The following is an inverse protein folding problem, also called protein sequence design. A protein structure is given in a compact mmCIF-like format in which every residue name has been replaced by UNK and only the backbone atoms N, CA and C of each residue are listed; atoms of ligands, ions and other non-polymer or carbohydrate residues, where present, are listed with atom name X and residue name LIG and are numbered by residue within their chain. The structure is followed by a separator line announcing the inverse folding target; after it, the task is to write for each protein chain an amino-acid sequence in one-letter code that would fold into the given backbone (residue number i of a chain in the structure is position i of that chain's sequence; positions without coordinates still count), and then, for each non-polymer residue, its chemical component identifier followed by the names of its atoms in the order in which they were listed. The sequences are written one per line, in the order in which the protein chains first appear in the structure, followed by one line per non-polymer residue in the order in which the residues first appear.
data_IF_827548834964
#
_entry.id   IF_827548834964
#
_cell.length_a   1.000
_cell.length_b   1.000
_cell.length_c   1.000
_cell.angle_alpha   90.00
_cell.angle_beta   90.00
_cell.angle_gamma   90.00
#
_symmetry.space_group_name_H-M   'P 1'
#
loop_
_entity.id
_entity.type
_entity.pdbx_description
1 polymer ?
#
# COMPACT_ATOMS: atom_id res chain seq x y z
N UNK A 1 -43.93 -50.66 41.52
CA UNK A 1 -42.50 -51.31 40.17
C UNK A 1 -42.95 -51.04 38.71
N UNK A 2 -41.99 -50.13 38.45
CA UNK A 2 -41.69 -49.87 36.59
C UNK A 2 -40.98 -49.47 36.90
N UNK A 3 -39.56 -49.89 36.51
CA UNK A 3 -38.40 -48.93 36.34
C UNK A 3 -38.19 -48.78 34.31
N UNK A 4 -37.97 -47.84 33.76
CA UNK A 4 -38.04 -46.92 33.28
C UNK A 4 -36.47 -47.51 32.66
N UNK A 5 -36.68 -48.46 32.06
CA UNK A 5 -34.92 -48.45 31.02
C UNK A 5 -34.96 -47.90 30.02
N UNK A 6 -34.61 -46.71 29.91
CA UNK A 6 -34.29 -45.87 29.15
C UNK A 6 -33.49 -46.47 28.34
N UNK A 7 -33.72 -46.59 26.71
CA UNK A 7 -32.29 -47.50 25.71
C UNK A 7 -31.32 -46.72 26.02
N UNK A 8 -29.80 -46.91 26.29
CA UNK A 8 -28.68 -46.55 25.86
C UNK A 8 -28.61 -46.41 24.46
N UNK A 9 -28.98 -46.91 23.62
CA UNK A 9 -28.90 -46.84 22.18
C UNK A 9 -29.33 -45.35 21.89
N UNK A 10 -30.31 -44.71 22.54
CA UNK A 10 -31.15 -43.66 21.88
C UNK A 10 -30.67 -42.37 22.75
N UNK A 11 -29.88 -42.49 23.84
CA UNK A 11 -28.54 -41.60 24.36
C UNK A 11 -27.21 -41.96 23.75
N UNK A 12 -26.75 -42.85 22.98
CA UNK A 12 -25.88 -42.68 21.74
C UNK A 12 -26.36 -42.38 20.41
N UNK A 13 -27.72 -42.32 20.22
CA UNK A 13 -28.12 -41.83 19.11
C UNK A 13 -27.98 -40.11 19.22
N UNK A 14 -27.77 -39.77 20.14
CA UNK A 14 -28.38 -38.20 20.36
C UNK A 14 -26.74 -37.52 20.23
N UNK A 15 -25.97 -38.54 21.17
CA UNK A 15 -23.88 -38.20 21.24
C UNK A 15 -23.54 -38.01 19.58
N UNK A 16 -24.18 -39.05 19.10
CA UNK A 16 -23.57 -39.00 17.55
C UNK A 16 -24.10 -38.73 16.50
N UNK A 17 -25.04 -37.72 16.52
CA UNK A 17 -26.14 -36.64 15.87
C UNK A 17 -25.21 -35.25 16.57
N UNK A 18 -24.87 -35.25 17.52
CA UNK A 18 -24.04 -33.92 18.05
C UNK A 18 -22.88 -33.91 17.77
N UNK A 19 -22.13 -34.94 17.50
CA UNK A 19 -21.12 -35.18 17.43
C UNK A 19 -20.75 -34.68 15.61
N UNK A 20 -21.82 -35.47 14.84
CA UNK A 20 -21.52 -34.96 13.62
C UNK A 20 -22.19 -34.06 13.22
N UNK A 21 -23.11 -33.13 13.77
CA UNK A 21 -23.57 -32.11 13.75
C UNK A 21 -22.62 -31.64 14.05
N UNK A 22 -21.58 -30.94 15.39
CA UNK A 22 -20.72 -30.34 15.28
C UNK A 22 -19.06 -30.72 14.31
N UNK A 23 -18.81 -31.98 13.99
CA UNK A 23 -18.13 -32.13 12.45
C UNK A 23 -18.88 -31.31 11.31
N UNK A 24 -19.92 -31.31 10.96
CA UNK A 24 -20.56 -30.81 9.86
C UNK A 24 -20.18 -29.60 10.32
N UNK A 25 -20.59 -28.93 11.30
CA UNK A 25 -20.43 -27.63 11.18
C UNK A 25 -18.89 -27.13 11.38
N UNK A 26 -17.71 -27.67 11.91
CA UNK A 26 -16.39 -27.62 11.55
C UNK A 26 -16.16 -27.71 10.13
N UNK A 27 -16.71 -28.44 9.71
CA UNK A 27 -16.22 -28.88 8.46
C UNK A 27 -17.00 -28.14 6.79
N UNK A 28 -18.29 -27.50 7.88
CA UNK A 28 -18.93 -26.50 6.66
C UNK A 28 -17.99 -25.36 6.82
N UNK A 29 -17.71 -25.02 7.53
CA UNK A 29 -16.60 -23.49 8.12
C UNK A 29 -15.46 -23.58 6.98
N UNK A 30 -15.32 -24.76 6.44
CA UNK A 30 -13.67 -23.95 5.95
C UNK A 30 -14.36 -24.26 4.11
N UNK A 31 -15.34 -24.10 3.90
CA UNK A 31 -15.83 -24.08 2.17
C UNK A 31 -16.98 -22.98 2.06
N UNK A 32 -17.06 -21.62 2.52
CA UNK A 32 -17.70 -20.48 1.85
C UNK A 32 -16.62 -20.47 0.65
N UNK A 33 -17.59 -20.52 -0.58
CA UNK A 33 -16.97 -20.49 -1.82
C UNK A 33 -16.23 -19.04 -1.98
N UNK A 34 -15.14 -18.74 -2.61
CA UNK A 34 -14.38 -17.29 -2.40
C UNK A 34 -15.58 -16.34 -2.98
N UNK A 35 -16.01 -15.51 -1.66
CA UNK A 35 -17.07 -14.86 -1.70
C UNK A 35 -15.83 -13.29 -2.43
N UNK A 36 -16.34 -12.78 -3.36
CA UNK A 36 -15.98 -11.09 -3.20
C UNK A 36 -15.34 -10.67 -2.45
N UNK A 37 -14.32 -9.83 -1.95
CA UNK A 37 -13.70 -9.56 -1.28
C UNK A 37 -13.42 -7.85 -1.36
N UNK A 38 -14.24 -7.42 -0.87
CA UNK A 38 -14.90 -5.70 -0.99
C UNK A 38 -13.70 -5.13 -0.97
N UNK A 39 -12.47 -5.47 -0.07
CA UNK A 39 -11.30 -4.90 0.39
C UNK A 39 -10.40 -5.28 -0.77
N UNK A 40 -10.07 -6.13 -2.00
CA UNK A 40 -8.80 -6.55 -2.20
C UNK A 40 -9.13 -6.14 -3.84
N UNK A 41 -7.87 -5.47 -4.57
CA UNK A 41 -8.28 -5.10 -5.81
C UNK A 41 -6.90 -5.41 -5.97
N UNK A 42 -7.07 -6.86 -7.22
CA UNK A 42 -6.16 -7.41 -8.00
C UNK A 42 -5.46 -5.80 -9.13
N UNK A 43 -4.27 -6.17 -9.11
CA UNK A 43 -3.75 -5.59 -10.18
C UNK A 43 -4.21 -5.26 -11.38
N UNK A 44 -5.59 -6.20 -11.95
CA UNK A 44 -6.15 -5.89 -12.99
C UNK A 44 -6.67 -5.14 -12.99
N UNK A 45 -7.43 -4.55 -11.57
CA UNK A 45 -8.25 -3.40 -11.83
C UNK A 45 -7.78 -2.04 -12.10
N UNK A 46 -6.54 -1.89 -12.58
CA UNK A 46 -5.91 -0.67 -12.62
C UNK A 46 -6.82 -0.31 -14.43
N UNK A 47 -7.15 0.82 -14.51
CA UNK A 47 -7.06 1.21 -16.20
C UNK A 47 -5.74 2.03 -16.73
N UNK A 48 -5.86 1.89 -17.50
CA UNK A 48 -4.64 2.35 -18.22
C UNK A 48 -5.00 3.93 -18.82
N UNK A 49 -4.39 4.82 -18.11
CA UNK A 49 -4.75 6.40 -18.83
C UNK A 49 -4.22 6.55 -20.25
N UNK A 50 -2.40 6.19 -20.39
CA UNK A 50 -1.92 6.43 -21.00
C UNK A 50 -0.90 5.04 -20.92
N UNK A 51 -0.34 4.37 -22.31
CA UNK A 51 0.88 3.62 -22.88
C UNK A 51 1.52 3.65 -23.98
N UNK A 52 2.58 4.39 -23.99
CA UNK A 52 3.40 3.67 -24.81
C UNK A 52 5.07 2.58 -24.93
N UNK A 53 5.50 2.95 -25.46
CA UNK A 53 7.10 2.28 -25.60
C UNK A 53 7.84 2.32 -24.37
N UNK A 54 7.83 3.54 -23.74
CA UNK A 54 8.22 4.34 -22.80
C UNK A 54 8.02 3.80 -21.47
N UNK A 55 6.22 3.68 -21.39
CA UNK A 55 5.76 3.66 -19.90
C UNK A 55 4.15 3.69 -19.91
N UNK A 56 4.09 3.77 -18.50
CA UNK A 56 2.61 3.80 -18.71
C UNK A 56 1.93 4.28 -17.49
N UNK A 57 0.51 4.97 -17.50
CA UNK A 57 0.05 5.79 -16.27
C UNK A 57 -1.00 5.11 -16.41
N UNK A 58 -1.25 4.62 -14.99
CA UNK A 58 -2.54 3.89 -14.50
C UNK A 58 -3.17 4.12 -13.45
N UNK A 59 -4.43 4.09 -13.44
CA UNK A 59 -5.96 4.51 -12.43
C UNK A 59 -6.46 3.57 -11.79
N UNK A 60 -6.36 3.04 -10.14
CA UNK A 60 -7.11 1.98 -10.07
C UNK A 60 -8.43 2.47 -10.12
N UNK A 61 -9.46 1.56 -10.59
CA UNK A 61 -10.72 1.27 -10.12
C UNK A 61 -11.16 2.18 -8.59
N UNK A 62 -12.49 2.78 -8.80
CA UNK A 62 -12.55 3.39 -7.70
C UNK A 62 -13.40 2.68 -6.77
N UNK A 63 -13.25 2.89 -5.52
CA UNK A 63 -13.69 2.39 -4.31
C UNK A 63 -15.56 2.12 -4.23
N UNK A 64 -15.60 1.03 -4.90
CA UNK A 64 -17.34 0.85 -4.93
C UNK A 64 -17.68 0.31 -3.94
N UNK A 65 -17.07 -0.36 -3.03
CA UNK A 65 -18.10 -0.70 -1.90
C UNK A 65 -18.58 0.02 -1.22
N UNK A 66 -20.07 -0.10 -0.21
CA UNK A 66 -20.57 0.60 0.73
C UNK A 66 -19.44 0.83 1.76
N UNK A 67 -18.64 -0.51 2.01
CA UNK A 67 -17.55 -0.70 3.29
C UNK A 67 -16.50 0.54 3.27
N UNK A 68 -16.15 1.11 1.81
CA UNK A 68 -15.29 2.21 1.70
C UNK A 68 -15.82 3.39 1.02
N UNK A 69 -17.06 3.79 1.80
CA UNK A 69 -17.36 5.14 0.97
C UNK A 69 -16.63 6.25 1.29
N UNK A 70 -16.03 6.32 2.67
CA UNK A 70 -14.83 7.02 2.79
C UNK A 70 -14.31 6.99 1.96
N UNK A 71 -13.46 6.32 0.78
CA UNK A 71 -12.49 6.23 0.56
C UNK A 71 -12.86 6.74 -0.84
N UNK A 72 -13.94 7.03 -1.34
CA UNK A 72 -14.99 7.61 -2.63
C UNK A 72 -13.64 8.49 -3.40
N UNK A 73 -12.94 9.57 -2.13
CA UNK A 73 -12.58 10.67 -2.42
C UNK A 73 -10.88 10.56 -2.97
N UNK A 74 -10.88 9.75 -2.74
CA UNK A 74 -9.52 9.27 -2.90
C UNK A 74 -9.11 8.36 -4.32
N UNK A 75 -7.80 8.28 -5.10
CA UNK A 75 -7.60 7.36 -5.99
C UNK A 75 -6.22 6.99 -5.79
N UNK A 76 -6.04 6.35 -6.68
CA UNK A 76 -4.62 5.37 -6.71
C UNK A 76 -4.31 5.08 -7.97
N UNK A 77 -2.83 5.99 -8.45
CA UNK A 77 -2.53 6.32 -10.04
C UNK A 77 -1.10 5.32 -9.31
N UNK A 78 -0.75 4.68 -10.63
CA UNK A 78 0.60 3.75 -10.98
C UNK A 78 1.26 4.44 -11.85
N UNK A 79 2.65 5.05 -12.32
CA UNK A 79 2.94 6.02 -12.99
C UNK A 79 4.57 4.95 -13.22
N UNK A 80 5.10 4.36 -14.43
CA UNK A 80 6.25 3.15 -14.45
C UNK A 80 6.45 4.14 -15.93
N UNK A 81 7.87 3.91 -15.82
CA UNK A 81 9.06 4.73 -17.30
C UNK A 81 10.20 4.07 -17.09
N UNK A 82 10.92 3.47 -18.55
CA UNK A 82 11.52 2.97 -18.74
C UNK A 82 12.82 4.17 -18.86
N UNK A 83 14.19 3.59 -18.55
CA UNK A 83 15.79 4.47 -18.39
C UNK A 83 15.51 5.55 -19.26
N UNK A 84 15.74 6.82 -19.19
CA UNK A 84 16.04 7.68 -19.64
C UNK A 84 14.59 8.28 -20.37
N UNK A 85 13.55 8.85 -19.79
CA UNK A 85 12.48 9.08 -20.44
C UNK A 85 11.59 10.73 -19.46
N UNK A 86 10.82 11.38 -20.34
CA UNK A 86 10.16 12.31 -19.53
C UNK A 86 8.98 12.06 -20.07
N UNK A 87 8.21 12.59 -18.26
CA UNK A 87 6.42 12.30 -18.59
C UNK A 87 6.41 13.64 -19.03
N UNK A 88 5.53 14.43 -20.05
CA UNK A 88 5.86 16.10 -20.03
C UNK A 88 4.69 16.67 -19.26
N UNK A 89 5.15 18.08 -19.31
CA UNK A 89 4.50 19.09 -18.72
C UNK A 89 3.29 18.81 -18.61
N UNK A 90 2.21 18.76 -17.16
CA UNK A 90 0.83 18.93 -17.30
C UNK A 90 0.66 19.41 -15.69
N UNK A 91 -0.85 19.83 -15.42
CA UNK A 91 -1.28 19.53 -14.23
C UNK A 91 -2.73 18.80 -14.14
N UNK A 92 -2.97 18.77 -13.12
CA UNK A 92 -4.09 17.69 -12.60
C UNK A 92 -5.27 18.92 -11.64
N UNK A 93 -6.90 18.09 -11.87
CA UNK A 93 -7.20 19.22 -10.58
C UNK A 93 -7.41 18.44 -9.52
N UNK A 94 -6.40 17.76 -8.81
CA UNK A 94 -6.60 16.72 -7.59
C UNK A 94 -5.18 17.30 -7.01
N UNK A 95 -5.30 17.07 -5.36
CA UNK A 95 -3.80 17.31 -4.33
C UNK A 95 -3.52 15.78 -4.83
N UNK A 96 -1.90 15.81 -4.95
CA UNK A 96 -1.41 14.47 -5.10
C UNK A 96 -0.29 14.39 -4.46
N UNK A 97 -0.06 12.91 -4.03
CA UNK A 97 1.07 12.36 -3.10
C UNK A 97 1.90 11.43 -3.16
N UNK A 98 2.52 11.88 -4.32
CA UNK A 98 3.97 10.72 -4.78
C UNK A 98 4.61 10.49 -3.36
N UNK A 99 5.29 8.95 -4.60
CA UNK A 99 5.83 8.18 -3.42
C UNK A 99 6.87 7.33 -4.99
N UNK A 100 7.93 7.41 -4.42
CA UNK A 100 9.11 6.86 -4.92
C UNK A 100 9.37 5.29 -4.74
N UNK A 101 8.30 4.27 -6.04
CA UNK A 101 8.37 2.87 -5.14
C UNK A 101 9.78 2.63 -5.49
N UNK A 102 9.97 2.54 -6.65
CA UNK A 102 11.30 1.98 -6.91
C UNK A 102 12.32 2.98 -8.13
N UNK A 103 13.36 2.97 -8.20
CA UNK A 103 14.29 4.15 -9.40
C UNK A 103 14.80 5.19 -8.25
N UNK A 104 14.67 5.96 -9.32
CA UNK A 104 14.91 7.16 -9.17
C UNK A 104 14.21 8.39 -9.54
N UNK A 105 13.54 9.41 -9.77
CA UNK A 105 13.40 10.54 -10.31
C UNK A 105 13.50 12.33 -10.31
N UNK A 106 13.51 12.83 -11.31
CA UNK A 106 13.84 14.11 -11.05
C UNK A 106 11.74 14.81 -11.56
N UNK A 107 11.64 15.27 -10.04
CA UNK A 107 10.69 16.20 -10.27
C UNK A 107 10.56 17.47 -10.26
N UNK A 108 9.75 18.17 -11.22
CA UNK A 108 10.13 19.89 -11.66
C UNK A 108 8.57 19.97 -11.30
N UNK A 109 8.42 21.07 -10.39
CA UNK A 109 7.40 21.85 -9.38
C UNK A 109 7.65 23.58 -10.19
N UNK A 110 6.43 23.80 -11.26
CA UNK A 110 6.48 24.76 -11.84
C UNK A 110 5.52 25.66 -11.78
N UNK A 111 5.48 26.70 -10.86
CA UNK A 111 4.52 27.62 -10.18
C UNK A 111 5.14 29.29 -11.18
N UNK A 112 4.25 30.23 -11.54
CA UNK A 112 4.08 31.07 -11.75
C UNK A 112 5.43 32.02 -12.26
N UNK A 113 5.89 32.42 -11.00
CA UNK A 113 7.19 32.84 -10.87
C UNK A 113 8.55 32.18 -10.56
N UNK A 114 8.38 30.56 -10.46
CA UNK A 114 9.54 30.00 -10.34
C UNK A 114 9.11 28.42 -10.77
N UNK A 115 10.46 27.67 -10.18
CA UNK A 115 10.32 26.56 -10.62
C UNK A 115 11.42 25.71 -9.65
N UNK A 116 11.08 24.53 -8.94
CA UNK A 116 11.71 24.05 -8.11
C UNK A 116 11.89 22.67 -8.50
N UNK A 117 13.12 22.22 -8.98
CA UNK A 117 13.43 20.72 -9.27
C UNK A 117 14.19 19.68 -7.94
N UNK A 118 13.66 18.36 -8.08
CA UNK A 118 13.98 17.70 -6.89
C UNK A 118 14.22 16.35 -7.43
N UNK A 119 15.91 16.09 -6.78
CA UNK A 119 15.98 14.43 -7.14
C UNK A 119 15.32 13.69 -5.94
N UNK A 120 14.92 12.71 -6.52
CA UNK A 120 13.64 11.68 -5.86
C UNK A 120 14.53 10.44 -5.85
N UNK A 121 14.31 10.11 -4.82
CA UNK A 121 14.94 8.15 -4.76
C UNK A 121 14.11 7.57 -3.97
N UNK A 122 14.57 6.40 -4.34
CA UNK A 122 13.28 5.01 -3.44
C UNK A 122 13.07 5.44 -2.01
N UNK A 123 11.86 5.40 -2.10
CA UNK A 123 11.07 6.11 -0.52
C UNK A 123 11.10 7.47 0.07
N UNK A 124 11.12 8.77 -1.41
CA UNK A 124 10.97 9.39 -1.78
C UNK A 124 9.99 9.81 -1.37
N UNK A 125 9.50 10.87 -0.61
CA UNK A 125 7.52 11.20 -0.74
C UNK A 125 7.64 12.46 -1.37
N UNK A 126 6.47 13.00 -1.64
CA UNK A 126 6.46 14.38 -2.27
C UNK A 126 4.92 14.77 -2.46
N UNK A 127 4.31 16.00 -1.33
CA UNK A 127 2.94 16.75 -2.23
C UNK A 127 3.09 17.49 -2.96
N UNK A 128 2.55 17.26 -4.14
CA UNK A 128 1.99 18.52 -5.29
C UNK A 128 0.60 19.13 -5.48
N UNK A 129 0.36 20.20 -4.88
CA UNK A 129 -0.87 20.89 -4.79
C UNK A 129 -1.63 20.73 -6.21
N UNK A 130 -2.90 20.84 -6.14
CA UNK A 130 -3.93 20.82 -7.18
C UNK A 130 -3.36 21.47 -8.46
N UNK A 131 -3.52 21.67 -9.24
CA UNK A 131 -3.08 22.55 -10.61
C UNK A 131 -1.74 23.05 -10.31
N UNK A 132 -1.08 22.44 -10.21
CA UNK A 132 0.60 22.23 -10.16
C UNK A 132 1.02 21.96 -11.34
N UNK A 133 1.72 23.27 -12.03
CA UNK A 133 2.31 22.07 -13.22
C UNK A 133 3.46 21.33 -12.96
N UNK A 134 3.27 19.98 -13.26
CA UNK A 134 4.72 19.02 -12.98
C UNK A 134 4.90 18.35 -14.13
N UNK A 135 6.36 17.89 -14.34
CA UNK A 135 7.32 17.18 -15.27
C UNK A 135 8.27 16.37 -14.57
N UNK A 136 8.35 15.05 -14.65
CA UNK A 136 8.98 13.97 -14.33
C UNK A 136 9.54 13.45 -15.27
N UNK A 137 11.32 13.08 -14.81
CA UNK A 137 12.30 12.59 -15.22
C UNK A 137 12.85 11.13 -14.93
N UNK A 138 12.91 10.63 -15.49
CA UNK A 138 13.58 8.94 -14.82
C UNK A 138 14.85 8.98 -15.69
N UNK A 139 16.06 9.92 -14.39
CA UNK A 139 17.34 10.17 -15.41
C UNK A 139 18.31 8.91 -15.37
N UNK A 140 17.64 7.66 -14.97
CA UNK A 140 18.66 6.44 -14.86
C UNK A 140 18.80 5.49 -16.63
N UNK A 141 19.81 4.98 -16.45
CA UNK A 141 20.13 4.75 -17.70
C UNK A 141 20.07 2.95 -17.68
N UNK A 142 19.46 2.33 -16.31
CA UNK A 142 19.27 0.91 -16.30
C UNK A 142 18.25 0.61 -15.72
N UNK A 143 17.85 1.19 -14.34
CA UNK A 143 16.40 1.35 -13.86
C UNK A 143 15.40 1.91 -14.72
N UNK A 144 14.19 0.82 -14.34
CA UNK A 144 12.55 1.72 -14.36
C UNK A 144 12.08 2.33 -13.23
N UNK A 145 11.54 3.32 -13.70
CA UNK A 145 10.62 4.41 -12.25
C UNK A 145 9.69 3.71 -12.20
N UNK A 146 9.28 3.39 -10.88
CA UNK A 146 7.98 3.47 -10.54
C UNK A 146 7.44 3.95 -8.97
N UNK A 147 6.24 4.48 -9.31
CA UNK A 147 5.74 5.68 -8.62
C UNK A 147 4.35 5.43 -8.48
N UNK A 148 3.68 5.31 -7.24
CA UNK A 148 2.55 5.32 -6.80
C UNK A 148 2.04 6.56 -5.84
N UNK A 149 0.80 7.16 -6.83
CA UNK A 149 0.56 8.40 -6.21
C UNK A 149 -0.91 8.74 -5.27
N UNK A 150 -1.41 8.91 -4.30
CA UNK A 150 -2.50 9.31 -3.77
C UNK A 150 -2.79 10.66 -4.61
N UNK A 151 -4.22 10.78 -5.24
CA UNK A 151 -5.04 11.61 -6.04
C UNK A 151 -6.20 11.87 -4.81
N UNK A 152 -6.45 13.13 -4.52
CA UNK A 152 -7.45 13.61 -3.98
C UNK A 152 -8.27 14.74 -4.85
N UNK A 153 -9.00 14.26 -5.34
CA UNK A 153 -10.04 15.21 -6.89
C UNK A 153 -10.19 16.85 -5.81
N UNK A 154 -10.23 18.11 -6.70
CA UNK A 154 -10.32 18.89 -6.03
C UNK A 154 -12.16 19.25 -6.76
N UNK A 155 -12.70 19.02 -7.86
CA UNK A 155 -13.68 19.26 -8.53
C UNK A 155 -14.76 18.19 -8.51
N UNK A 156 -14.53 17.15 -8.74
CA UNK A 156 -15.41 16.14 -8.97
C UNK A 156 -15.08 14.42 -7.74
N UNK A 157 -15.99 14.49 -6.61
CA UNK A 157 -14.71 13.87 -5.85
C UNK A 157 -13.90 12.39 -6.29
N UNK A 158 -14.98 12.26 -7.60
CA UNK A 158 -14.85 10.62 -7.79
C UNK A 158 -13.68 10.46 -9.31
N UNK A 159 -13.19 11.26 -9.97
CA UNK A 159 -12.47 12.01 -11.12
C UNK A 159 -11.91 13.42 -11.24
N UNK A 160 -11.03 13.33 -11.91
CA UNK A 160 -9.63 14.29 -11.60
C UNK A 160 -9.50 13.81 -13.84
N UNK A 161 -9.01 15.29 -14.09
CA UNK A 161 -8.77 15.25 -15.37
C UNK A 161 -7.43 16.39 -15.64
N UNK A 162 -6.62 14.87 -16.35
CA UNK A 162 -5.11 15.84 -16.69
C UNK A 162 -4.87 16.67 -17.87
N UNK A 163 -4.60 18.15 -17.62
CA UNK A 163 -4.49 18.93 -18.30
C UNK A 163 -2.67 19.23 -18.72
N UNK A 164 -2.89 18.54 -20.41
CA UNK A 164 -1.14 18.51 -20.58
C UNK A 164 -0.77 19.89 -21.29
N UNK A 165 -0.10 20.86 -21.05
CA UNK A 165 0.30 22.06 -22.26
C UNK A 165 1.05 21.16 -23.36
N UNK A 166 1.93 20.17 -23.52
CA UNK A 166 2.33 19.66 -24.79
C UNK A 166 1.30 18.89 -25.65
N UNK A 167 1.24 19.38 -26.96
CA UNK A 167 0.98 18.78 -28.45
C UNK A 167 1.87 17.66 -28.59
N UNK A 168 0.73 16.57 -28.72
CA UNK A 168 1.89 15.71 -29.30
C UNK A 168 0.66 14.45 -30.21
N UNK A 169 1.00 13.66 -31.10
CA UNK A 169 0.38 13.03 -31.67
C UNK A 169 -1.02 12.05 -30.71
N UNK A 170 -0.82 11.73 -29.75
CA UNK A 170 -1.73 11.00 -28.82
C UNK A 170 -2.51 12.09 -28.26
N UNK A 171 -2.23 13.58 -27.99
CA UNK A 171 -3.07 14.62 -27.19
C UNK A 171 -3.28 15.70 -27.98
N UNK A 172 -3.99 16.65 -27.59
CA UNK A 172 -3.63 18.02 -28.06
C UNK A 172 -3.13 18.97 -26.49
N UNK A 173 -2.53 20.19 -27.00
CA UNK A 173 -2.64 20.87 -25.96
C UNK A 173 -4.10 21.59 -25.50
N UNK A 174 -3.87 21.84 -24.16
CA UNK A 174 -5.23 22.52 -23.76
C UNK A 174 -5.65 24.11 -24.31
N UNK A 175 -3.93 24.33 -24.93
CA UNK A 175 -4.25 26.09 -25.17
C UNK A 175 -5.01 25.81 -26.63
N UNK A 176 -5.30 24.94 -27.19
CA UNK A 176 -5.63 24.70 -28.49
C UNK A 176 -7.74 24.78 -28.21
N UNK A 177 -7.82 25.04 -26.61
CA UNK A 177 -9.24 24.91 -26.30
C UNK A 177 -9.57 26.37 -26.50
N UNK A 178 -8.55 27.26 -26.50
CA UNK A 178 -8.34 28.52 -26.72
C UNK A 178 -8.91 29.59 -28.15
N UNK A 179 -9.87 30.20 -28.83
CA UNK A 179 -10.61 30.32 -30.09
C UNK A 179 -9.00 31.59 -30.78
N UNK A 180 -9.23 31.22 -31.91
CA UNK A 180 -7.44 31.82 -32.69
C UNK A 180 -7.20 33.43 -32.25
N UNK A 181 -8.21 34.31 -32.28
CA UNK A 181 -8.30 35.80 -31.32
C UNK A 181 -7.78 36.26 -30.49
N UNK A 182 -8.06 34.93 -29.42
CA UNK A 182 -7.82 35.03 -27.62
C UNK A 182 -6.30 34.74 -28.15
N UNK A 183 -5.77 33.29 -28.72
CA UNK A 183 -4.41 33.26 -28.56
C UNK A 183 -3.33 34.31 -29.41
N UNK A 184 -4.04 35.25 -30.68
CA UNK A 184 -3.19 35.66 -30.82
C UNK A 184 -2.91 36.87 -29.69
N UNK A 185 -4.20 37.23 -29.16
CA UNK A 185 -4.43 38.63 -28.20
C UNK A 185 -3.11 38.27 -26.84
N UNK A 186 -3.24 36.70 -27.00
CA UNK A 186 -2.45 36.59 -25.70
C UNK A 186 -0.66 36.69 -25.74
N UNK A 187 -0.67 35.96 -27.29
CA UNK A 187 0.91 35.61 -27.26
C UNK A 187 1.42 36.91 -27.66
N UNK A 188 0.52 37.48 -28.76
CA UNK A 188 0.91 39.08 -29.28
C UNK A 188 1.53 38.99 -30.73
N UNK A 189 0.78 37.36 -31.06
CA UNK A 189 1.62 37.14 -33.01
C UNK A 189 0.57 36.66 -33.44
N UNK A 190 0.64 36.64 -34.62
CA UNK A 190 -0.11 35.58 -35.63
C UNK A 190 -0.53 34.45 -35.41
N UNK A 191 -1.93 33.88 -35.55
CA UNK A 191 -1.97 32.44 -34.86
C UNK A 191 -1.18 31.41 -35.97
N UNK A 192 -0.84 31.57 -36.88
CA UNK A 192 0.14 30.67 -38.19
C UNK A 192 1.37 30.84 -37.27
N UNK A 193 2.10 31.21 -36.50
CA UNK A 193 3.20 31.12 -35.51
C UNK A 193 3.12 30.11 -34.23
N UNK A 194 1.75 30.89 -33.98
CA UNK A 194 1.41 29.76 -32.33
C UNK A 194 1.51 28.58 -32.67
N UNK A 195 0.46 28.32 -33.97
CA UNK A 195 0.38 27.16 -34.35
C UNK A 195 1.35 26.01 -35.18
N UNK A 196 2.20 27.07 -35.66
CA UNK A 196 3.54 26.26 -36.12
C UNK A 196 5.02 25.86 -34.87
N UNK A 197 4.72 26.68 -33.96
CA UNK A 197 5.59 26.64 -32.39
C UNK A 197 5.15 25.75 -31.43
N UNK A 198 3.67 26.04 -30.95
CA UNK A 198 3.19 25.33 -30.02
C UNK A 198 2.59 24.14 -29.93
N UNK A 199 1.76 24.07 -31.49
CA UNK A 199 1.14 23.05 -31.45
C UNK A 199 1.53 22.10 -32.48
N UNK A 200 2.13 22.33 -33.78
CA UNK A 200 3.06 21.64 -34.39
C UNK A 200 2.36 20.96 -35.68
N UNK A 201 2.80 20.41 -36.74
CA UNK A 201 2.17 19.49 -37.71
C UNK A 201 2.68 18.05 -37.34
N UNK A 202 1.39 17.26 -37.85
CA UNK A 202 1.75 16.15 -37.12
C UNK A 202 2.98 15.09 -37.24
N UNK A 203 3.92 14.86 -38.35
CA UNK A 203 5.33 14.80 -38.64
C UNK A 203 6.28 15.30 -37.80
N UNK A 204 6.19 16.92 -36.82
CA UNK A 204 7.10 16.87 -36.06
C UNK A 204 6.74 16.56 -34.45
N UNK A 205 5.67 15.89 -34.05
CA UNK A 205 5.09 15.80 -32.90
C UNK A 205 6.04 14.48 -32.58
N UNK A 206 6.00 14.08 -30.68
CA UNK A 206 5.93 13.51 -29.93
C UNK A 206 4.93 12.24 -29.94
N UNK A 207 5.24 11.07 -30.16
CA UNK A 207 4.43 10.09 -29.83
C UNK A 207 3.23 10.17 -28.82
N UNK A 208 3.46 10.59 -27.76
CA UNK A 208 2.28 11.04 -26.43
C UNK A 208 3.69 11.04 -25.77
N UNK A 209 2.70 11.16 -24.26
CA UNK A 209 2.97 12.01 -23.08
C UNK A 209 4.51 11.58 -22.21
N UNK A 210 4.75 10.27 -22.60
CA UNK A 210 5.72 9.95 -22.11
C UNK A 210 7.16 9.92 -23.20
N UNK A 211 8.23 10.53 -23.31
CA UNK A 211 8.98 10.58 -24.14
C UNK A 211 10.37 10.32 -24.44
N UNK A 212 11.18 9.63 -24.60
CA UNK A 212 12.82 9.52 -24.18
C UNK A 212 13.85 10.83 -24.59
N UNK A 213 14.76 10.95 -23.55
CA UNK A 213 15.60 11.61 -23.18
C UNK A 213 16.97 11.80 -23.93
N UNK A 214 17.76 12.69 -24.33
CA UNK A 214 19.45 12.60 -24.18
C UNK A 214 19.83 12.30 -23.27
N UNK A 215 21.02 12.04 -23.19
CA UNK A 215 22.16 12.11 -22.44
C UNK A 215 22.29 13.71 -21.40
N UNK A 216 22.62 14.63 -22.61
CA UNK A 216 22.74 15.84 -22.37
C UNK A 216 20.96 16.09 -21.97
N UNK A 217 20.12 15.94 -22.44
CA UNK A 217 18.82 16.87 -21.83
C UNK A 217 18.70 15.97 -20.12
N UNK A 218 18.88 14.97 -19.49
CA UNK A 218 19.13 14.68 -18.60
C UNK A 218 20.37 15.49 -17.55
N UNK A 219 21.05 15.37 -18.17
CA UNK A 219 22.43 16.53 -17.47
C UNK A 219 21.75 17.34 -17.15
N UNK A 220 21.19 18.58 -18.47
CA UNK A 220 20.83 19.58 -18.05
C UNK A 220 19.74 19.49 -17.07
N UNK A 221 19.02 18.58 -16.98
CA UNK A 221 17.48 19.00 -15.66
C UNK A 221 18.35 18.22 -14.79
N UNK A 222 19.33 17.77 -14.84
CA UNK A 222 19.84 17.48 -13.18
C UNK A 222 20.63 18.65 -13.09
N UNK A 223 21.11 19.55 -12.91
CA UNK A 223 21.99 20.34 -12.78
C UNK A 223 21.47 21.09 -11.70
N UNK A 224 20.27 21.92 -11.48
CA UNK A 224 20.22 22.14 -10.37
C UNK A 224 19.38 21.59 -9.70
N UNK A 225 19.14 20.14 -9.41
CA UNK A 225 18.29 19.38 -8.30
C UNK A 225 18.90 19.48 -6.89
N UNK A 226 17.17 19.79 -5.96
CA UNK A 226 17.56 19.71 -4.67
C UNK A 226 17.56 17.78 -4.45
N UNK A 227 18.19 17.42 -3.71
CA UNK A 227 17.62 16.09 -3.02
C UNK A 227 16.85 15.92 -1.42
N UNK A 228 16.14 15.14 -1.17
CA UNK A 228 15.30 15.66 0.25
C UNK A 228 16.76 15.13 0.99
N UNK A 229 16.75 15.57 2.50
CA UNK A 229 17.45 15.29 3.47
C UNK A 229 16.72 14.92 5.08
N UNK A 230 17.68 14.44 5.94
CA UNK A 230 16.59 14.40 6.93
C UNK A 230 16.39 15.85 7.34
N UNK A 231 16.70 17.38 7.47
CA UNK A 231 16.10 18.76 7.83
C UNK A 231 14.93 18.44 6.74
N UNK A 232 14.90 18.06 5.87
CA UNK A 232 13.33 18.58 4.99
C UNK A 232 12.49 17.67 5.42
N UNK A 233 12.48 16.65 6.16
CA UNK A 233 11.67 15.87 6.97
C UNK A 233 10.07 17.10 7.28
N UNK A 234 10.60 18.24 8.22
CA UNK A 234 9.38 18.98 8.76
C UNK A 234 9.54 19.84 7.49
N UNK A 235 9.64 20.21 6.27
CA UNK A 235 9.74 21.24 5.80
C UNK A 235 7.98 20.79 4.75
N UNK A 236 7.23 21.83 4.58
CA UNK A 236 5.79 22.35 3.98
C UNK A 236 5.85 21.59 2.57
N UNK A 237 7.40 22.02 1.95
CA UNK A 237 7.32 22.12 0.66
C UNK A 237 8.24 21.45 -0.67
N UNK A 238 9.29 20.41 0.66
CA UNK A 238 10.31 19.55 0.12
C UNK A 238 10.36 18.44 0.36
N UNK A 239 10.70 17.31 -0.51
CA UNK A 239 10.12 15.82 -0.60
C UNK A 239 11.23 15.12 0.71
N UNK A 240 10.67 14.26 1.08
CA UNK A 240 11.26 13.49 2.14
C UNK A 240 12.01 12.18 2.54
N UNK A 241 12.15 11.34 2.63
CA UNK A 241 12.58 9.81 2.41
C UNK A 241 11.86 9.86 3.90
N UNK A 242 10.95 8.86 4.04
CA UNK A 242 10.52 7.75 5.05
C UNK A 242 11.81 6.69 5.44
N UNK A 243 12.86 6.68 4.58
CA UNK A 243 13.97 5.89 5.01
C UNK A 243 15.26 6.70 6.08
N UNK A 244 14.59 7.88 6.00
CA UNK A 244 15.91 8.75 7.12
C UNK A 244 15.22 8.95 8.52
N UNK A 245 14.34 8.56 8.78
CA UNK A 245 14.53 8.26 10.47
C UNK A 245 14.21 6.30 10.58
N UNK A 246 14.84 6.07 11.23
CA UNK A 246 14.59 4.66 11.68
C UNK A 246 13.40 3.97 11.97
N UNK A 247 13.28 3.08 11.52
CA UNK A 247 11.97 1.73 11.47
C UNK A 247 11.53 2.40 12.87
N UNK A 248 9.92 2.82 12.74
CA UNK A 248 9.20 2.21 13.67
C UNK A 248 9.04 0.93 14.85
N UNK A 249 9.21 0.17 13.88
CA UNK A 249 8.73 -1.29 14.49
C UNK A 249 10.22 -2.43 13.38
N UNK A 250 11.07 -2.86 13.97
CA UNK A 250 11.94 -4.04 13.18
C UNK A 250 12.12 -4.88 14.45
N UNK A 251 12.85 -5.60 13.75
CA UNK A 251 13.28 -7.12 14.01
C UNK A 251 14.06 -7.79 12.76
N UNK A 252 14.14 -9.13 13.06
CA UNK A 252 14.59 -10.14 12.35
C UNK A 252 13.85 -10.26 10.75
N UNK A 253 12.42 -10.24 11.29
CA UNK A 253 11.32 -10.53 10.55
C UNK A 253 10.91 -9.73 9.91
N UNK A 254 11.18 -8.53 10.12
CA UNK A 254 10.37 -7.68 9.25
C UNK A 254 11.25 -6.03 10.27
N UNK A 255 10.56 -4.75 9.11
CA UNK A 255 10.65 -3.54 9.61
C UNK A 255 9.66 -3.01 9.02
N UNK A 256 9.10 -1.59 9.71
CA UNK A 256 8.36 -0.50 9.15
C UNK A 256 8.71 0.78 9.55
N UNK A 257 8.42 1.42 8.75
CA UNK A 257 9.10 3.04 8.30
C UNK A 257 7.71 3.57 8.12
N UNK A 258 7.67 4.92 9.12
CA UNK A 258 6.44 5.12 9.23
C UNK A 258 6.42 6.59 9.75
N UNK A 259 5.81 7.77 9.11
CA UNK A 259 5.87 9.29 9.12
C UNK A 259 4.28 9.68 9.56
N UNK A 260 3.77 10.22 10.33
CA UNK A 260 2.65 10.72 11.00
C UNK A 260 2.59 12.03 10.32
N UNK A 261 1.33 12.83 10.62
CA UNK A 261 0.93 14.53 10.43
C UNK A 261 1.74 15.02 11.49
N UNK A 262 1.97 14.48 12.60
CA UNK A 262 2.73 14.75 13.21
C UNK A 262 3.87 15.51 13.21
N UNK A 263 4.46 14.40 12.28
CA UNK A 263 5.86 14.77 12.04
C UNK A 263 6.39 15.40 10.64
N UNK A 264 5.46 16.23 9.92
CA UNK A 264 5.69 16.41 8.33
C UNK A 264 4.28 17.14 8.25
N UNK A 265 4.67 18.57 7.95
CA UNK A 265 3.44 19.54 7.55
C UNK A 265 2.69 19.18 6.14
N UNK A 266 3.41 18.57 5.39
CA UNK A 266 2.84 18.16 3.96
C UNK A 266 1.44 16.47 4.39
N UNK A 267 2.21 15.86 5.33
CA UNK A 267 1.18 15.15 5.42
C UNK A 267 -0.13 15.64 6.80
N UNK A 268 0.43 16.41 7.34
CA UNK A 268 -0.57 17.19 8.06
C UNK A 268 -1.69 17.51 7.63
N UNK A 269 -1.10 18.39 6.29
CA UNK A 269 -2.28 19.23 5.85
C UNK A 269 -3.13 18.34 5.09
N UNK A 270 -3.12 17.19 4.67
CA UNK A 270 -3.61 16.16 4.43
C UNK A 270 -4.47 15.11 5.31
N UNK A 271 -4.12 15.21 6.63
CA UNK A 271 -4.62 14.52 7.60
C UNK A 271 -3.66 12.79 7.34
N UNK A 272 -2.73 12.87 6.45
CA UNK A 272 -2.38 11.35 6.37
C UNK A 272 -1.05 10.50 6.92
N UNK A 273 -0.65 9.60 6.94
CA UNK A 273 0.39 8.85 7.42
C UNK A 273 0.56 8.17 6.16
N UNK A 274 2.03 8.05 6.02
CA UNK A 274 2.72 7.12 5.14
C UNK A 274 3.84 6.14 6.14
N UNK A 275 3.78 4.67 5.39
CA UNK A 275 4.09 3.61 6.06
C UNK A 275 4.77 2.85 5.06
N UNK A 276 5.81 2.44 5.04
CA UNK A 276 7.22 1.49 4.29
C UNK A 276 7.16 0.43 5.05
N UNK A 277 6.97 -1.16 4.67
CA UNK A 277 6.64 -2.32 5.33
C UNK A 277 7.60 -3.18 4.64
N UNK A 278 8.62 -3.93 5.25
CA UNK A 278 9.38 -4.94 4.45
C UNK A 278 9.24 -6.25 5.22
N UNK A 279 8.93 -7.20 4.90
CA UNK A 279 8.97 -8.22 5.35
C UNK A 279 9.58 -9.52 5.04
N UNK A 280 10.39 -10.71 5.86
CA UNK A 280 11.53 -11.40 5.39
C UNK A 280 10.07 -12.68 4.69
N UNK A 281 10.21 -13.41 3.80
CA UNK A 281 9.93 -14.60 3.79
C UNK A 281 9.61 -15.56 4.78
N UNK A 282 8.62 -16.04 4.86
CA UNK A 282 8.19 -16.81 6.10
C UNK A 282 7.79 -15.60 7.24
N UNK A 283 7.51 -14.06 7.27
CA UNK A 283 7.62 -13.59 7.90
C UNK A 283 6.08 -13.11 8.26
N UNK A 284 4.91 -13.11 9.67
CA UNK A 284 3.92 -13.04 9.82
C UNK A 284 3.87 -11.64 10.52
N UNK A 285 3.26 -10.67 10.05
CA UNK A 285 2.89 -9.31 10.60
C UNK A 285 1.77 -9.45 11.79
N UNK A 286 1.84 -9.79 12.94
CA UNK A 286 0.78 -9.85 14.23
C UNK A 286 -0.57 -8.88 13.28
N UNK A 287 -1.70 -9.98 14.39
CA UNK A 287 -2.69 -9.39 14.29
C UNK A 287 -2.94 -7.85 15.06
N UNK A 288 -3.47 -6.93 14.25
CA UNK A 288 -3.14 -5.64 15.08
C UNK A 288 -4.71 -4.45 14.46
N UNK A 289 -4.99 -3.75 14.55
CA UNK A 289 -5.76 -2.86 13.75
C UNK A 289 -5.42 -1.45 14.36
N UNK A 290 -5.92 -0.55 13.56
CA UNK A 290 -5.43 0.99 13.61
C UNK A 290 -6.67 1.72 14.12
N UNK A 291 -6.78 2.81 15.03
CA UNK A 291 -7.30 2.89 16.11
C UNK A 291 -8.62 3.98 15.21
N UNK A 292 -8.30 4.54 14.26
CA UNK A 292 -9.05 5.52 13.29
C UNK A 292 -8.81 5.70 11.96
N UNK A 293 -7.40 5.15 11.16
CA UNK A 293 -7.03 5.82 10.36
C UNK A 293 -7.53 4.43 8.95
N UNK A 294 -7.71 4.25 7.72
CA UNK A 294 -8.71 3.68 7.21
C UNK A 294 -6.73 3.78 6.28
N UNK A 295 -6.37 2.28 6.02
CA UNK A 295 -5.33 2.43 5.16
C UNK A 295 -5.47 1.65 3.46
N UNK A 296 -4.91 2.01 3.13
CA UNK A 296 -4.48 1.73 1.53
C UNK A 296 -3.52 1.09 1.10
N UNK A 297 -3.31 -0.12 1.65
CA UNK A 297 -2.22 -0.64 1.29
C UNK A 297 -1.78 -1.02 -0.55
N UNK A 298 -0.46 -0.71 -0.74
CA UNK A 298 -0.05 -1.33 -2.15
C UNK A 298 0.98 -1.75 -2.74
N UNK A 299 1.26 -3.15 -2.83
CA UNK A 299 1.66 -4.16 -3.05
C UNK A 299 2.74 -3.62 -3.94
N UNK A 300 4.22 -3.18 -3.12
CA UNK A 300 5.66 -3.07 -4.54
C UNK A 300 5.93 -4.19 -5.00
N UNK A 301 6.54 -5.13 -4.26
CA UNK A 301 7.32 -6.01 -4.19
C UNK A 301 6.42 -7.27 -3.24
N UNK A 302 7.03 -9.00 -4.21
CA UNK A 302 6.40 -10.38 -3.54
C UNK A 302 4.89 -10.59 -3.07
N UNK A 303 5.20 -11.73 -2.09
CA UNK A 303 3.64 -12.06 -2.31
C UNK A 303 3.04 -12.45 -0.48
N UNK A 304 2.11 -12.12 -0.27
CA UNK A 304 1.52 -12.44 0.95
C UNK A 304 0.42 -12.61 1.07
N UNK A 305 0.44 -13.66 1.97
CA UNK A 305 -1.62 -14.00 2.70
C UNK A 305 -2.26 -12.66 3.12
N UNK A 306 -2.82 -12.28 3.36
CA UNK A 306 -3.65 -11.38 4.50
C UNK A 306 -5.62 -11.87 4.81
N UNK A 307 -5.31 -11.90 6.16
CA UNK A 307 -6.42 -11.88 6.95
C UNK A 307 -7.09 -10.43 7.59
N UNK A 308 -8.41 -10.52 7.26
CA UNK A 308 -9.13 -8.83 7.33
C UNK A 308 -10.33 -9.67 8.90
N UNK A 309 -11.09 -9.13 9.66
CA UNK A 309 -11.94 -9.87 10.80
C UNK A 309 -12.84 -7.97 10.35
N UNK A 310 -14.08 -8.75 10.29
CA UNK A 310 -15.37 -7.40 10.04
C UNK A 310 -16.02 -8.18 10.75
N UNK A 311 -17.00 -7.33 11.76
CA UNK A 311 -18.29 -8.25 12.53
C UNK A 311 -19.46 -7.54 11.59
N UNK A 312 -20.18 -8.86 11.54
CA UNK A 312 -21.92 -8.62 10.95
C UNK A 312 -22.49 -9.48 11.66
N UNK A 313 -23.54 -8.98 12.51
CA UNK A 313 -25.26 -9.41 13.57
C UNK A 313 -24.16 -10.32 14.49
N UNK A 314 -23.25 -9.13 15.02
CA UNK A 314 -22.53 -9.76 16.15
C UNK A 314 -21.30 -11.05 15.95
N UNK A 315 -21.46 -11.13 14.78
CA UNK A 315 -20.01 -12.27 14.80
C UNK A 315 -19.20 -12.24 13.92
N UNK A 316 -18.48 -12.58 13.87
CA UNK A 316 -16.92 -12.11 13.42
C UNK A 316 -16.98 -13.11 11.92
N UNK A 317 -16.74 -12.00 11.06
CA UNK A 317 -16.36 -12.72 9.39
C UNK A 317 -15.23 -12.23 8.75
N UNK A 318 -14.54 -13.10 8.30
CA UNK A 318 -13.32 -13.11 7.75
C UNK A 318 -13.26 -12.73 6.44
N UNK A 319 -12.47 -12.40 6.09
CA UNK A 319 -11.38 -11.81 4.68
C UNK A 319 -10.51 -12.18 4.03
N UNK A 320 -10.14 -12.94 3.30
CA UNK A 320 -9.26 -13.18 2.80
C UNK A 320 -8.43 -13.09 1.30
N UNK A 321 -7.39 -12.62 1.30
CA UNK A 321 -6.62 -12.50 -0.03
C UNK A 321 -5.21 -12.94 -0.45
N UNK A 322 -4.87 -13.14 -0.78
CA UNK A 322 -3.71 -13.51 -1.77
C UNK A 322 -3.23 -12.24 -2.13
N UNK A 323 -2.47 -11.64 -1.94
CA UNK A 323 -1.65 -10.82 -2.22
C UNK A 323 -0.29 -10.58 -3.67
N UNK A 324 -0.36 -9.94 -4.84
CA UNK A 324 0.51 -10.06 -5.23
C UNK A 324 1.03 -8.52 -5.93
N UNK A 325 2.80 -8.12 -6.74
CA UNK A 325 3.08 -7.05 -6.97
C UNK A 325 1.45 -6.08 -7.59
N UNK A 326 1.73 -5.19 -7.23
CA UNK A 326 0.33 -3.60 -7.87
C UNK A 326 -0.82 -4.39 -7.33
N UNK A 327 -0.79 -5.28 -6.54
CA UNK A 327 -2.54 -5.61 -5.47
C UNK A 327 -2.50 -4.65 -5.17
N UNK A 328 -3.78 -4.00 -5.11
CA UNK A 328 -4.55 -3.12 -3.78
C UNK A 328 -4.77 -4.00 -2.63
N UNK A 329 -5.11 -3.38 -1.83
CA UNK A 329 -5.92 -3.96 -0.30
C UNK A 329 -5.79 -2.56 0.75
N UNK A 330 -7.77 -2.64 1.09
CA UNK A 330 -8.24 -1.44 1.51
C UNK A 330 -8.68 -1.86 2.87
N UNK A 331 -7.72 -1.60 4.35
CA UNK A 331 -7.93 -1.86 5.32
C UNK A 331 -9.36 -0.62 5.88
N UNK A 332 -9.97 -0.89 6.75
CA UNK A 332 -11.10 -0.19 7.62
C UNK A 332 -10.28 0.48 8.66
N UNK A 333 -10.73 1.82 9.10
CA UNK A 333 -10.26 1.85 10.68
C UNK A 333 -11.05 0.88 11.54
N UNK A 334 -10.25 0.14 12.86
CA UNK A 334 -10.57 -0.57 14.12
C UNK A 334 -11.31 -1.97 13.44
N UNK A 335 -10.63 -2.63 12.44
CA UNK A 335 -10.73 -3.54 12.12
C UNK A 335 -9.47 -4.19 11.79
N UNK A 336 -9.25 -6.07 12.87
CA UNK A 336 -8.32 -6.88 12.85
C UNK A 336 -7.82 -7.04 11.56
N UNK A 337 -6.42 -7.14 11.42
CA UNK A 337 -5.88 -7.63 10.40
C UNK A 337 -4.58 -8.06 10.59
N UNK A 338 -4.14 -9.22 9.55
CA UNK A 338 -2.86 -10.05 9.84
C UNK A 338 -2.10 -9.99 8.46
N UNK A 339 -1.08 -10.18 8.35
CA UNK A 339 -0.12 -10.61 7.15
C UNK A 339 1.00 -11.28 7.02
N UNK A 340 0.95 -12.36 6.49
CA UNK A 340 1.93 -13.41 5.97
C UNK A 340 1.97 -13.50 5.17
N UNK A 341 3.92 -13.06 4.95
CA UNK A 341 4.69 -13.08 4.01
C UNK A 341 4.88 -14.60 3.24
N UNK A 342 4.94 -14.68 1.98
CA UNK A 342 5.17 -16.26 1.47
C UNK A 342 6.40 -15.90 0.29
N UNK A 343 6.64 -14.90 0.04
CA UNK A 343 8.51 -15.14 0.09
C UNK A 343 8.84 -13.21 0.58
N UNK A 344 9.68 -12.54 -0.30
CA UNK A 344 10.20 -11.32 1.15
C UNK A 344 9.02 -10.21 0.05
N UNK A 345 8.45 -9.41 1.17
CA UNK A 345 7.21 -8.95 0.84
C UNK A 345 7.36 -7.40 1.18
N UNK A 346 7.31 -6.77 0.42
CA UNK A 346 7.11 -5.04 0.75
C UNK A 346 5.97 -4.56 -0.31
N UNK A 347 5.83 -3.18 0.77
CA UNK A 347 4.52 -2.45 0.28
C UNK A 347 4.45 -1.01 0.89
N UNK A 348 3.61 -0.39 0.06
CA UNK A 348 3.31 1.41 0.49
C UNK A 348 1.79 0.96 1.80
N UNK A 349 1.89 2.01 2.13
CA UNK A 349 0.79 2.09 2.87
C UNK A 349 0.28 3.65 3.17
N UNK A 350 -1.15 3.98 2.76
CA UNK A 350 -1.43 5.37 2.28
C UNK A 350 -2.64 5.43 3.96
N UNK A 351 -2.20 5.89 4.98
CA UNK A 351 -3.27 6.18 6.06
C UNK A 351 -4.16 7.35 5.86
N UNK A 352 -4.99 7.41 5.83
CA UNK A 352 -6.30 8.28 5.59
C UNK A 352 -7.08 8.67 7.25
N UNK A 353 -7.79 9.77 7.22
CA UNK A 353 -7.73 10.15 8.93
C UNK A 353 -6.57 9.71 10.17
N UNK A 354 -5.65 10.29 9.73
CA UNK A 354 -4.57 9.56 10.39
C UNK A 354 -3.98 10.64 11.78
N UNK A 355 -4.55 11.92 11.89
CA UNK A 355 -4.45 12.38 13.16
C UNK A 355 -4.54 11.94 14.30
N UNK A 356 -3.72 11.55 15.56
CA UNK A 356 -3.83 10.59 16.05
C UNK A 356 -4.23 9.38 16.61
N UNK A 357 -3.65 8.49 15.24
CA UNK A 357 -3.75 7.25 15.26
C UNK A 357 -2.91 6.27 15.61
N UNK A 358 -3.48 5.47 16.60
CA UNK A 358 -2.62 4.51 17.47
C UNK A 358 -3.16 2.96 16.39
N UNK A 359 -1.84 2.44 16.62
CA UNK A 359 -1.84 1.28 15.98
C UNK A 359 -1.85 0.17 17.09
N UNK A 360 -2.56 -0.68 17.57
CA UNK A 360 -2.87 -1.25 18.49
C UNK A 360 -2.92 -3.20 18.12
N UNK A 361 -1.66 -3.55 18.63
CA UNK A 361 -1.51 -5.06 18.39
C UNK A 361 -2.44 -5.59 19.60
N UNK A 362 -2.53 -7.31 18.88
CA UNK A 362 -3.48 -8.12 19.64
C UNK A 362 -3.07 -9.00 20.28
N UNK A 363 -1.74 -9.50 19.93
CA UNK A 363 -0.70 -10.67 19.90
C UNK A 363 1.05 -9.73 19.84
N UNK A 364 1.92 -10.74 20.64
CA UNK A 364 3.40 -9.89 21.16
C UNK A 364 3.73 -9.57 22.15
N UNK A 365 4.65 -8.84 22.61
CA UNK A 365 5.34 -8.78 23.52
C UNK A 365 5.21 -6.99 24.27
N UNK A 366 5.08 -6.14 22.64
CA UNK A 366 4.97 -5.01 23.12
C UNK A 366 3.95 -4.51 22.15
N UNK A 367 3.07 -3.01 22.91
CA UNK A 367 2.00 -2.59 21.85
C UNK A 367 0.65 -3.63 22.05
N UNK A 368 0.77 -5.15 23.03
CA UNK A 368 -0.43 -5.57 22.57
C UNK A 368 -1.26 -4.97 23.87
N UNK A 369 -2.94 -4.71 23.32
CA UNK A 369 -3.51 -4.29 23.74
C UNK A 369 -3.81 -5.21 25.07
N UNK A 370 -4.09 -6.25 24.27
CA UNK A 370 -4.73 -7.72 25.72
C UNK A 370 -4.17 -7.40 26.61
N UNK A 371 -3.09 -7.56 26.41
CA UNK A 371 -1.71 -7.40 28.02
C UNK A 371 -2.17 -6.64 28.68
N UNK A 372 -2.86 -4.98 28.48
CA UNK A 372 -2.89 -4.38 29.43
C UNK A 372 -3.98 -4.18 30.19
N UNK A 373 -5.17 -5.05 29.85
CA UNK A 373 -6.58 -5.58 30.40
C UNK A 373 -6.24 -6.14 31.73
N UNK A 374 -7.00 -5.32 32.95
CA UNK A 374 -6.79 -5.38 34.06
C UNK A 374 -7.19 -6.88 34.25
N UNK A 375 -6.37 -7.66 35.52
CA UNK A 375 -6.74 -9.58 35.55
C UNK A 375 -8.37 -9.70 36.11
N UNK A 376 -8.51 -9.04 36.64
CA UNK A 376 -10.46 -9.22 37.11
C UNK A 376 -11.06 -8.64 35.82
N UNK A 377 -10.84 -7.68 34.94
CA UNK A 377 -11.77 -7.70 33.32
C UNK A 377 -11.28 -9.43 32.21
N UNK A 378 -9.85 -9.67 32.90
CA UNK A 378 -9.59 -10.67 32.07
C UNK A 378 -10.55 -11.82 32.31
N UNK A 379 -10.39 -12.38 33.52
CA UNK A 379 -11.49 -13.09 34.20
C UNK A 379 -12.89 -13.30 33.63
N UNK A 380 -13.63 -12.02 33.14
CA UNK A 380 -14.58 -11.69 32.64
C UNK A 380 -14.62 -11.84 31.06
N UNK A 381 -14.13 -11.54 30.70
CA UNK A 381 -13.88 -11.32 29.34
C UNK A 381 -13.38 -12.89 28.80
N UNK A 382 -12.51 -13.59 29.00
CA UNK A 382 -12.12 -14.97 28.36
C UNK A 382 -12.59 -15.98 29.07
N UNK A 383 -12.38 -17.46 28.86
CA UNK A 383 -13.32 -18.71 29.57
C UNK A 383 -12.04 -18.87 30.46
N UNK A 384 -10.78 -18.88 30.53
CA UNK A 384 -9.82 -19.20 31.38
C UNK A 384 -9.36 -17.95 32.74
N UNK A 385 -8.58 -18.68 33.57
CA UNK A 385 -8.25 -17.16 34.48
C UNK A 385 -7.27 -16.21 34.09
N UNK A 386 -7.04 -15.28 34.91
CA UNK A 386 -6.60 -14.43 34.39
C UNK A 386 -4.89 -15.06 33.99
N UNK A 387 -4.46 -15.70 35.05
CA UNK A 387 -2.81 -16.21 34.79
C UNK A 387 -2.94 -17.28 34.10
N UNK A 388 -4.12 -18.10 33.09
CA UNK A 388 -3.76 -18.58 31.87
C UNK A 388 -3.80 -17.67 31.20
N UNK A 389 -4.35 -16.55 30.77
CA UNK A 389 -4.33 -15.39 29.74
C UNK A 389 -2.74 -14.96 29.74
N UNK A 390 -2.13 -14.59 30.48
CA UNK A 390 -1.16 -13.85 30.61
C UNK A 390 0.09 -14.82 30.57
N UNK A 391 -0.13 -16.75 31.19
CA UNK A 391 0.83 -17.20 30.69
C UNK A 391 0.72 -17.58 28.55
N UNK A 392 -0.73 -17.50 28.59
CA UNK A 392 -1.03 -17.79 26.97
C UNK A 392 -0.48 -16.55 26.04
N UNK A 393 -0.10 -15.21 26.10
CA UNK A 393 0.43 -14.46 26.28
C UNK A 393 1.68 -14.00 26.06
N UNK A 394 2.42 -14.37 26.94
CA UNK A 394 3.47 -14.55 27.27
C UNK A 394 4.46 -15.76 26.42
N UNK A 395 3.76 -16.31 25.62
CA UNK A 395 4.54 -17.74 24.83
C UNK A 395 5.19 -16.77 23.46
N UNK A 396 4.52 -15.97 23.28
CA UNK A 396 4.98 -14.54 22.23
C UNK A 396 5.99 -13.92 22.83
N UNK A 397 7.76 -13.95 22.89
CA UNK A 397 8.93 -13.49 22.81
C UNK A 397 8.82 -11.85 22.30
N UNK A 398 8.71 -12.26 20.95
CA UNK A 398 8.38 -11.38 19.59
C UNK A 398 7.72 -10.16 19.60
N UNK A 399 7.49 -8.92 18.80
CA UNK A 399 6.67 -8.13 18.85
C UNK A 399 6.89 -7.94 17.05
N UNK A 400 5.58 -7.51 16.90
CA UNK A 400 5.40 -6.60 15.52
C UNK A 400 5.37 -7.73 14.62
N UNK A 401 6.59 -8.24 14.61
CA UNK A 401 6.71 -9.33 13.13
C UNK A 401 7.08 -10.74 13.95
N UNK A 402 6.61 -11.49 13.43
CA UNK A 402 7.28 -13.03 14.24
C UNK A 402 7.56 -14.60 13.34
N UNK A 403 7.59 -15.26 13.58
CA UNK A 403 7.85 -16.65 12.46
C UNK A 403 6.73 -16.84 12.47
N UNK A 404 6.11 -17.26 11.08
CA UNK A 404 5.12 -17.62 10.57
C UNK A 404 4.68 -19.46 10.83
N UNK A 405 5.53 -19.78 10.93
CA UNK A 405 6.10 -21.44 10.88
C UNK A 405 7.01 -21.56 12.00
N UNK A 406 6.10 -21.96 13.13
CA UNK A 406 6.72 -21.89 14.68
C UNK A 406 7.22 -23.65 15.02
N UNK A 407 6.20 -23.82 14.28
CA UNK A 407 6.39 -25.76 14.21
C UNK A 407 7.14 -26.64 13.86
N UNK A 408 7.48 -26.30 11.91
CA UNK A 408 8.20 -27.11 11.09
C UNK A 408 9.73 -27.33 12.05
N UNK A 409 10.23 -26.21 12.82
CA UNK A 409 11.25 -26.28 13.39
C UNK A 409 11.66 -27.50 14.19
N UNK A 410 10.76 -27.97 14.99
CA UNK A 410 10.93 -28.73 15.59
C UNK A 410 10.75 -30.42 15.36
N UNK A 411 10.10 -30.55 14.30
CA UNK A 411 10.55 -31.72 13.70
C UNK A 411 11.90 -32.20 12.97
N UNK A 412 12.51 -30.86 12.94
CA UNK A 412 14.07 -31.16 11.87
C UNK A 412 14.92 -31.56 13.55
N UNK A 413 14.44 -31.01 14.46
CA UNK A 413 15.61 -31.64 15.85
C UNK A 413 15.17 -32.60 16.03
N UNK A 414 14.47 -33.24 16.49
CA UNK A 414 14.07 -34.93 16.72
C UNK A 414 14.66 -35.93 15.78
N UNK A 415 14.98 -35.74 14.78
CA UNK A 415 15.25 -36.40 13.89
C UNK A 415 16.79 -37.05 13.84
N UNK A 416 17.73 -36.29 14.62
CA UNK A 416 19.37 -36.30 14.74
C UNK A 416 19.29 -36.85 16.07
N UNK A 417 19.25 -38.02 15.93
CA UNK A 417 19.50 -39.47 16.84
C UNK A 417 20.33 -40.44 15.94
N UNK A 418 21.28 -40.57 15.13
CA UNK A 418 22.22 -41.84 14.28
C UNK A 418 22.16 -42.52 14.98
N UNK A 419 21.87 -44.24 14.38
CA UNK A 419 21.97 -45.00 15.67
C UNK A 419 23.71 -45.25 15.98
N UNK A 420 23.94 -45.88 17.48
CA UNK A 420 24.91 -45.74 18.27
C UNK A 420 26.03 -47.22 17.03
N UNK A 421 26.88 -46.89 16.57
CA UNK A 421 27.69 -47.58 15.94
C UNK A 421 27.60 -49.18 17.12
N UNK A 422 27.55 -50.11 17.29
CA UNK A 422 28.19 -50.98 17.85
C UNK A 422 29.32 -51.47 17.22
N UNK A 423 30.36 -51.37 17.62
CA UNK A 423 31.94 -52.05 17.88
C UNK A 423 31.67 -52.93 18.29
N UNK A 424 31.62 -54.28 18.25
CA UNK A 424 32.10 -55.26 19.12
C UNK A 424 32.54 -56.58 17.57
N UNK A 425 33.81 -56.41 17.18
CA UNK A 425 34.37 -57.78 16.83
C UNK A 425 34.71 -59.19 17.45
N UNK A 426 34.22 -60.09 17.55
CA UNK A 426 35.69 -61.56 17.40
C UNK A 426 35.09 -62.59 17.41
N UNK A 427 36.23 -63.26 16.34
CA UNK A 427 35.54 -64.95 16.03
C UNK A 427 34.87 -65.18 14.88
#
# INVERSE_FOLDING_TARGET
MMRARFPLLLLLGIVFLASVSVSFAIVYRESEPQRYNPFHYDSNKFHTLFKNQYGHIRVLQRFESSKLEKLRGYQILEFTSKPNTLLLPHHVDAELFLFVLEGRAILNIVSPDDRDSYDLQKGDAQRIPAGTTIYLANPSDKETLRVATLAMPVNEPTQFESFFLSSTESQQSYLQGFSKNILEASFDTEFEEINKVLFGEEEEKQEGVIVKLSREQIRELSKHTKSSSRKTISSQDKPFNLRYRGPSYSNKFGKLFEITPEKNPQLQALHLFLSFVELNEGALFLPHYNSKAIVILVVNEGEANIELVAVRQKQPLRFRAELSEGDIFAIPAAFPVVLNATSNFNFLAFGINAENNERNFLAGEKDNVISQIQRQVMELAFPGSAQDVENLLKNQKESFFVDAQPQQKDEGRKGKHGPFSSILGTF
#
